data_IF_855481287338
#
_entry.id   IF_855481287338
#
_cell.length_a   1.000
_cell.length_b   1.000
_cell.length_c   1.000
_cell.angle_alpha   90.00
_cell.angle_beta   90.00
_cell.angle_gamma   90.00
#
_symmetry.space_group_name_H-M   'P 1'
#
loop_
_entity.id
_entity.type
_entity.pdbx_description
1 polymer ?
#
# COMPACT_ATOMS: atom_id res chain seq x y z
N UNK A 1 3.29 5.65 -16.08
CA UNK A 1 2.33 6.58 -17.00
C UNK A 1 1.46 7.24 -16.37
N UNK A 2 1.03 7.95 -16.59
CA UNK A 2 0.01 9.09 -15.87
C UNK A 2 -1.18 8.12 -15.35
N UNK A 3 -1.44 9.44 -13.99
CA UNK A 3 -2.91 8.36 -13.64
C UNK A 3 -3.29 9.28 -13.94
N UNK A 4 -4.53 9.07 -14.26
CA UNK A 4 -5.89 9.45 -14.92
C UNK A 4 -6.95 9.13 -14.03
N UNK A 5 -8.82 10.32 -13.54
CA UNK A 5 -9.55 9.78 -13.21
C UNK A 5 -10.96 10.34 -13.44
N UNK A 6 -11.88 10.80 -12.80
CA UNK A 6 -13.07 11.23 -13.25
C UNK A 6 -14.02 11.48 -11.61
N UNK A 7 -14.74 12.46 -11.82
CA UNK A 7 -15.65 12.91 -10.97
C UNK A 7 -16.85 12.03 -11.08
N UNK A 8 -17.74 11.34 -10.78
CA UNK A 8 -18.63 10.76 -10.35
C UNK A 8 -20.21 10.92 -9.32
N UNK A 9 -20.79 10.60 -9.58
CA UNK A 9 -22.01 11.13 -8.37
C UNK A 9 -22.09 9.60 -8.16
N UNK A 10 -22.38 9.37 -6.14
CA UNK A 10 -23.00 8.48 -5.99
C UNK A 10 -23.92 8.20 -4.74
N UNK A 11 -25.03 8.14 -3.89
CA UNK A 11 -25.94 8.31 -2.99
C UNK A 11 -25.58 9.78 -2.46
N UNK A 12 -26.39 10.49 -3.91
CA UNK A 12 -26.54 11.91 -3.24
C UNK A 12 -24.98 12.87 -3.35
N UNK A 13 -23.77 12.62 -3.49
CA UNK A 13 -22.51 12.38 -3.12
C UNK A 13 -21.41 12.71 -4.23
N UNK A 14 -20.46 13.33 -4.68
CA UNK A 14 -19.43 13.36 -5.43
C UNK A 14 -18.25 12.14 -5.13
N UNK A 15 -17.65 11.78 -6.03
CA UNK A 15 -16.69 10.81 -5.68
C UNK A 15 -15.96 11.24 -7.12
N UNK A 16 -14.47 11.19 -6.43
CA UNK A 16 -13.04 10.71 -6.86
C UNK A 16 -12.99 9.42 -7.53
N UNK A 17 -12.64 8.73 -8.36
CA UNK A 17 -11.89 7.56 -9.08
C UNK A 17 -10.92 8.09 -9.98
N UNK A 18 -9.88 7.33 -9.06
CA UNK A 18 -8.94 7.37 -10.24
C UNK A 18 -8.45 6.09 -10.86
N UNK A 19 -8.02 5.68 -12.14
CA UNK A 19 -7.83 4.82 -13.13
C UNK A 19 -6.46 3.90 -12.37
N UNK A 20 -6.64 3.37 -11.90
CA UNK A 20 -4.86 2.69 -11.06
C UNK A 20 -5.04 1.27 -11.98
N UNK A 21 -3.40 0.87 -12.28
CA UNK A 21 -3.01 0.03 -12.86
C UNK A 21 -2.83 -1.27 -11.92
N UNK A 22 -2.78 -2.61 -12.42
CA UNK A 22 -1.80 -3.50 -11.51
C UNK A 22 -0.64 -3.61 -12.46
N UNK A 23 0.42 -4.73 -11.82
CA UNK A 23 1.52 -5.27 -12.19
C UNK A 23 1.51 -5.98 -13.82
N UNK A 24 -0.14 -6.20 -13.65
CA UNK A 24 -0.07 -7.32 -14.71
C UNK A 24 -0.94 -6.36 -16.20
N UNK A 25 -1.06 -4.58 -15.96
CA UNK A 25 -1.52 -3.65 -16.60
C UNK A 25 -3.18 -3.66 -16.76
N UNK A 26 -4.00 -4.28 -15.66
CA UNK A 26 -5.22 -4.53 -15.80
C UNK A 26 -5.79 -3.60 -14.35
N UNK A 27 -6.46 -2.79 -15.26
CA UNK A 27 -7.52 -1.55 -15.09
C UNK A 27 -8.12 -1.93 -13.64
N UNK A 28 -7.87 -1.15 -12.47
CA UNK A 28 -8.36 -1.08 -10.93
C UNK A 28 -8.56 0.23 -10.57
N UNK A 29 -10.14 0.68 -10.94
CA UNK A 29 -10.17 1.92 -10.36
C UNK A 29 -10.91 1.98 -8.88
N UNK A 30 -10.15 3.25 -8.26
CA UNK A 30 -9.87 3.31 -6.85
C UNK A 30 -10.73 4.52 -6.48
N UNK A 31 -12.00 4.40 -5.70
CA UNK A 31 -13.01 5.29 -5.53
C UNK A 31 -12.58 5.85 -4.15
N UNK A 32 -12.87 7.00 -4.16
CA UNK A 32 -12.94 7.93 -2.98
C UNK A 32 -14.15 9.04 -2.98
N UNK A 33 -14.43 8.62 -1.86
CA UNK A 33 -15.69 9.76 -1.51
C UNK A 33 -15.01 11.49 -1.47
N UNK A 34 -15.86 11.99 -1.97
CA UNK A 34 -15.63 13.81 -1.59
C UNK A 34 -15.94 14.01 0.37
N UNK A 35 -17.45 13.65 0.14
CA UNK A 35 -18.24 13.86 1.41
C UNK A 35 -18.81 15.19 0.83
N UNK A 36 -19.10 15.71 -0.61
CA UNK A 36 -19.29 16.93 -1.12
C UNK A 36 -20.20 16.58 -1.38
N UNK A 37 -21.64 17.16 -1.45
CA UNK A 37 -23.28 17.08 -2.06
C UNK A 37 -23.09 17.40 -3.23
N UNK A 38 -24.15 17.00 -3.88
CA UNK A 38 -24.12 17.30 -5.37
C UNK A 38 -24.29 19.06 -5.67
N UNK A 39 -25.29 19.96 -5.12
CA UNK A 39 -25.49 20.90 -5.49
C UNK A 39 -23.93 21.83 -5.30
N UNK A 40 -24.09 22.26 -6.42
CA UNK A 40 -22.73 23.71 -6.75
C UNK A 40 -21.33 22.92 -6.18
N UNK A 41 -21.09 21.92 -5.85
CA UNK A 41 -19.41 21.29 -5.24
C UNK A 41 -18.81 20.62 -6.44
N UNK A 42 -19.11 20.47 -7.63
CA UNK A 42 -18.70 20.12 -8.99
C UNK A 42 -17.17 20.14 -8.99
N UNK A 43 -16.91 21.29 -9.14
CA UNK A 43 -15.55 22.15 -9.50
C UNK A 43 -14.69 21.79 -8.27
N UNK A 44 -15.44 21.55 -6.72
CA UNK A 44 -14.43 20.88 -5.67
C UNK A 44 -13.81 19.80 -5.96
N UNK A 45 -15.14 18.98 -6.27
CA UNK A 45 -14.74 17.39 -6.58
C UNK A 45 -13.50 17.20 -7.85
N UNK A 46 -13.99 18.22 -8.66
CA UNK A 46 -12.84 18.27 -9.67
C UNK A 46 -11.37 18.63 -8.79
N UNK A 47 -11.26 19.18 -8.01
CA UNK A 47 -9.98 20.10 -7.51
C UNK A 47 -9.50 18.89 -6.13
N UNK A 48 -10.55 17.88 -5.58
CA UNK A 48 -10.21 17.23 -4.82
C UNK A 48 -9.19 15.88 -5.80
N UNK A 49 -10.01 15.80 -7.39
CA UNK A 49 -9.80 14.60 -8.02
C UNK A 49 -7.77 15.15 -8.61
N UNK A 50 -7.71 16.14 -8.67
CA UNK A 50 -6.34 16.76 -9.09
C UNK A 50 -5.92 16.50 -7.93
N UNK A 51 -5.88 17.15 -6.50
CA UNK A 51 -4.93 16.65 -5.66
C UNK A 51 -4.55 15.19 -5.30
N UNK A 52 -5.90 14.43 -5.65
CA UNK A 52 -5.42 12.52 -5.39
C UNK A 52 -4.45 12.37 -6.65
N UNK A 53 -5.02 12.87 -7.58
CA UNK A 53 -3.76 12.68 -9.08
C UNK A 53 -2.31 13.32 -8.88
N UNK A 54 -2.41 13.73 -7.88
CA UNK A 54 -1.18 14.71 -7.88
C UNK A 54 -0.25 13.37 -6.95
N UNK A 55 -1.13 13.79 -5.71
CA UNK A 55 -1.10 12.50 -4.36
C UNK A 55 -0.09 11.12 -5.06
N UNK A 56 -0.86 10.52 -5.63
CA UNK A 56 -0.53 9.39 -6.22
C UNK A 56 0.48 9.17 -7.01
N UNK A 57 0.75 10.09 -8.10
CA UNK A 57 2.00 10.19 -9.11
C UNK A 57 3.32 10.63 -7.93
N UNK A 58 3.13 11.41 -7.36
CA UNK A 58 4.40 11.38 -6.71
C UNK A 58 4.45 10.51 -5.53
N UNK A 59 3.79 9.30 -5.14
CA UNK A 59 4.16 7.91 -4.68
C UNK A 59 4.60 7.23 -5.72
N UNK A 60 4.11 7.09 -7.36
CA UNK A 60 4.56 6.56 -8.40
C UNK A 60 4.43 5.00 -7.96
N UNK A 61 3.35 4.67 -7.19
CA UNK A 61 2.57 3.11 -6.58
C UNK A 61 1.69 3.06 -7.92
N UNK A 62 1.74 2.16 -9.09
CA UNK A 62 0.92 1.23 -9.49
C UNK A 62 -0.09 0.51 -8.49
N UNK A 63 -1.35 0.57 -8.30
CA UNK A 63 -2.06 0.35 -7.51
C UNK A 63 -1.63 -1.70 -7.70
N UNK A 64 -1.08 -2.86 -6.71
CA UNK A 64 -0.64 -3.90 -6.31
C UNK A 64 -1.91 -4.45 -5.71
N UNK A 65 -2.11 -5.18 -5.47
CA UNK A 65 -3.19 -6.06 -4.92
C UNK A 65 -1.54 -7.10 -3.51
N UNK A 66 -0.60 -6.50 -4.01
CA UNK A 66 0.84 -7.02 -2.81
C UNK A 66 1.16 -6.58 -1.97
N UNK A 67 0.41 -7.87 -0.59
CA UNK A 67 0.51 -7.54 1.15
C UNK A 67 1.87 -7.22 1.25
N UNK A 68 2.49 -6.47 2.12
CA UNK A 68 3.47 -6.23 2.49
C UNK A 68 4.77 -7.71 2.74
N UNK A 69 4.33 -8.43 3.14
CA UNK A 69 4.90 -9.52 3.08
C UNK A 69 5.17 -10.55 2.10
N UNK A 70 4.07 -10.50 1.16
CA UNK A 70 4.36 -10.88 -0.31
C UNK A 70 5.35 -10.18 -0.93
N UNK A 71 5.38 -8.47 -0.57
CA UNK A 71 6.62 -7.31 -1.09
C UNK A 71 8.10 -8.12 -0.37
N UNK A 72 8.01 -8.10 1.13
CA UNK A 72 9.48 -8.64 1.33
C UNK A 72 9.83 -9.90 1.06
N UNK A 73 9.24 -11.02 0.36
CA UNK A 73 9.86 -12.29 -0.07
C UNK A 73 10.31 -11.64 -1.21
N UNK A 74 9.53 -11.09 -1.99
CA UNK A 74 9.90 -10.77 -3.43
C UNK A 74 11.62 -10.49 -3.18
N UNK A 75 11.48 -9.06 -2.62
CA UNK A 75 12.61 -7.67 -2.56
C UNK A 75 13.41 -8.92 -1.46
N UNK A 76 13.36 -9.80 -0.83
CA UNK A 76 14.64 -10.21 -0.39
C UNK A 76 15.25 -11.16 -1.34
N UNK A 77 14.49 -12.08 -1.88
CA UNK A 77 15.04 -12.77 -2.84
C UNK A 77 16.00 -11.67 -4.36
N UNK A 78 15.86 -10.63 -4.08
CA UNK A 78 16.30 -9.54 -5.31
C UNK A 78 17.59 -8.95 -4.66
N UNK A 79 17.65 -9.06 -3.29
CA UNK A 79 18.49 -8.14 -2.51
C UNK A 79 19.69 -8.67 -2.21
N UNK A 80 19.81 -9.98 -2.41
CA UNK A 80 21.06 -11.10 -2.68
C UNK A 80 21.73 -11.21 -3.47
N UNK A 81 21.55 -10.17 -4.58
CA UNK A 81 22.48 -10.18 -6.32
C UNK A 81 23.07 -8.89 -5.58
N UNK A 82 23.03 -7.83 -4.52
CA UNK A 82 24.09 -6.82 -4.21
C UNK A 82 24.80 -6.56 -3.00
N UNK A 83 24.59 -7.95 -1.78
CA UNK A 83 24.90 -7.83 -0.50
C UNK A 83 25.60 -8.99 -0.35
N UNK A 84 26.24 -8.68 0.41
CA UNK A 84 27.50 -9.79 1.30
C UNK A 84 27.52 -11.18 1.36
N UNK A 85 27.32 -12.26 1.23
CA UNK A 85 26.56 -13.62 1.29
C UNK A 85 26.36 -13.71 2.88
N UNK A 86 27.08 -13.22 3.54
CA UNK A 86 27.31 -13.71 5.14
C UNK A 86 25.81 -12.21 5.56
N UNK A 87 26.12 -11.05 5.45
CA UNK A 87 25.26 -10.27 5.45
C UNK A 87 23.68 -10.60 4.83
N UNK A 88 23.90 -10.70 3.85
CA UNK A 88 22.75 -11.35 3.01
C UNK A 88 21.77 -12.58 4.06
N UNK A 89 22.77 -13.69 4.40
CA UNK A 89 22.16 -14.36 5.16
C UNK A 89 21.55 -14.00 6.45
N UNK A 90 21.80 -12.84 7.10
CA UNK A 90 21.03 -12.83 8.43
C UNK A 90 20.01 -11.82 8.15
N UNK A 91 20.16 -10.78 7.63
CA UNK A 91 18.63 -10.42 7.17
C UNK A 91 17.42 -10.82 6.22
N UNK A 92 18.01 -11.88 5.74
CA UNK A 92 17.20 -12.71 5.14
C UNK A 92 16.46 -13.59 6.39
N UNK A 93 17.19 -13.97 7.38
CA UNK A 93 16.60 -14.81 8.36
C UNK A 93 15.85 -13.92 9.24
N UNK A 94 15.95 -12.85 9.29
CA UNK A 94 15.52 -11.91 10.19
C UNK A 94 13.85 -11.58 9.27
N UNK A 95 14.12 -11.52 8.11
CA UNK A 95 12.55 -11.05 7.19
C UNK A 95 11.67 -12.61 6.89
N UNK A 96 12.65 -13.55 6.91
CA UNK A 96 11.60 -14.81 6.86
C UNK A 96 11.29 -15.30 7.78
N UNK A 97 11.81 -15.27 8.99
CA UNK A 97 11.68 -16.06 10.10
C UNK A 97 10.59 -14.94 11.18
N UNK A 98 11.14 -13.73 11.03
CA UNK A 98 10.30 -12.73 11.73
C UNK A 98 9.34 -11.89 11.53
N UNK A 99 9.16 -11.16 10.02
CA UNK A 99 8.70 -9.81 10.07
C UNK A 99 7.49 -10.75 9.24
N UNK A 100 7.90 -11.42 8.03
CA UNK A 100 7.19 -12.05 7.18
C UNK A 100 6.21 -13.04 7.36
N UNK A 101 6.19 -14.10 8.66
CA UNK A 101 5.43 -15.04 9.64
C UNK A 101 4.17 -14.18 10.04
N UNK A 102 4.60 -12.78 10.57
CA UNK A 102 3.83 -11.69 11.61
C UNK A 102 2.70 -11.10 10.36
N UNK A 103 3.21 -10.78 9.52
CA UNK A 103 2.56 -10.17 8.23
C UNK A 103 1.53 -10.84 7.48
N UNK A 104 2.43 -12.58 7.73
CA UNK A 104 1.21 -13.41 7.16
C UNK A 104 -0.11 -13.69 7.70
N UNK A 105 0.06 -13.56 9.17
CA UNK A 105 -0.84 -13.78 9.86
C UNK A 105 -1.78 -12.71 9.76
N UNK A 106 -1.45 -10.99 9.65
CA UNK A 106 -1.92 -10.12 9.82
C UNK A 106 -1.79 -9.50 8.84
N UNK A 107 -2.42 -9.88 7.45
CA UNK A 107 -2.29 -9.50 5.96
C UNK A 107 -2.36 -7.52 5.84
N UNK A 108 -1.63 -7.45 5.31
CA UNK A 108 -2.18 -5.56 5.09
C UNK A 108 -1.15 -5.51 3.48
N UNK A 109 -1.78 -5.04 2.50
CA UNK A 109 -1.57 -4.27 1.64
C UNK A 109 -0.44 -3.26 1.42
N UNK A 110 0.74 -3.54 0.99
CA UNK A 110 2.09 -2.96 0.67
C UNK A 110 1.64 -1.07 0.98
N UNK A 111 0.57 -0.95 -0.18
CA UNK A 111 -0.15 0.36 0.00
C UNK A 111 -0.86 1.09 1.31
N UNK A 112 -1.07 0.14 1.73
CA UNK A 112 -2.14 0.49 3.20
C UNK A 112 -1.35 0.28 4.69
N UNK A 113 -0.03 0.00 4.42
CA UNK A 113 0.87 -0.16 5.80
C UNK A 113 0.98 1.06 6.56
N UNK A 114 0.84 1.22 7.50
CA UNK A 114 0.58 2.43 8.42
C UNK A 114 1.88 2.37 9.42
N UNK A 115 2.39 2.95 10.48
CA UNK A 115 3.31 3.24 11.63
C UNK A 115 2.96 2.20 12.15
N UNK A 116 1.10 2.25 12.78
CA UNK A 116 0.54 1.54 13.86
C UNK A 116 0.58 -0.22 13.56
N UNK A 117 0.32 -0.71 12.22
CA UNK A 117 0.80 -2.12 11.96
C UNK A 117 2.44 -2.31 12.39
N UNK A 118 3.38 -1.57 12.08
CA UNK A 118 4.52 -2.18 12.85
C UNK A 118 4.94 -1.95 14.46
N UNK A 119 4.15 -0.99 14.98
CA UNK A 119 4.16 -0.60 16.05
C UNK A 119 3.67 -2.06 16.92
N UNK A 120 2.39 -2.96 16.45
CA UNK A 120 2.02 -3.63 16.63
C UNK A 120 2.48 -4.94 16.67
N UNK A 121 3.30 -4.95 15.30
CA UNK A 121 4.67 -6.13 14.86
C UNK A 121 5.62 -6.15 16.19
N UNK A 122 6.23 -5.19 16.45
CA UNK A 122 6.90 -4.65 17.45
C UNK A 122 6.19 -5.06 19.06
N UNK A 123 5.33 -4.72 19.35
CA UNK A 123 5.02 -5.08 20.53
C UNK A 123 4.45 -6.62 20.64
N UNK A 124 4.46 -7.43 19.32
CA UNK A 124 4.29 -8.93 19.62
C UNK A 124 5.74 -9.10 19.87
N UNK A 125 6.26 -8.66 19.26
CA UNK A 125 7.63 -9.21 19.51
C UNK A 125 8.07 -8.75 21.18
N UNK A 126 7.75 -7.45 22.07
CA UNK A 126 8.10 -7.10 23.10
C UNK A 126 7.27 -8.30 24.32
N UNK A 127 6.51 -9.44 23.57
CA UNK A 127 5.38 -10.12 24.85
C UNK A 127 6.54 -11.31 25.52
N UNK A 128 7.15 -11.36 26.56
CA UNK A 128 7.75 -12.79 26.99
C UNK A 128 7.26 -13.70 26.97
N UNK A 129 8.07 -14.58 26.03
CA UNK A 129 7.44 -15.93 25.32
C UNK A 129 7.58 -16.73 24.92
N UNK A 130 9.45 -16.76 24.61
CA UNK A 130 9.73 -17.94 24.70
C UNK A 130 11.57 -17.98 25.02
N UNK A 131 11.80 -19.00 26.02
CA UNK A 131 13.18 -19.04 26.79
C UNK A 131 14.42 -18.96 26.00
N UNK A 132 15.73 -18.94 26.24
CA UNK A 132 16.85 -19.11 25.85
C UNK A 132 17.01 -20.43 24.89
#
# INVERSE_FOLDING_TARGET
MAITGFVTTKNGKYYAVLNLYDEKGKRRPKWFSTDLPLRGNKRNAEKILHTLIDEWEEKNVPYCQLTFAGYLERWVKQAGTNIKPNTYRTYRAMVVNHIVPYFKQHPVLLQKLKPTDLDAYYQSKQQPGSKQ
#
